data_IF_146923332462
#
_entry.id   IF_146923332462
#
_cell.length_a   1.000
_cell.length_b   1.000
_cell.length_c   1.000
_cell.angle_alpha   90.00
_cell.angle_beta   90.00
_cell.angle_gamma   90.00
#
_symmetry.space_group_name_H-M   'P 1'
#
loop_
_entity.id
_entity.type
_entity.pdbx_description
1 polymer ?
#
# COMPACT_ATOMS: atom_id res chain seq x y z
N UNK A 1 0.58 16.38 -4.42
CA UNK A 1 -0.11 16.27 -3.65
C UNK A 1 -0.76 14.14 -4.29
N UNK A 2 -0.89 13.80 -3.32
CA UNK A 2 -1.52 12.39 -3.76
C UNK A 2 -2.74 12.44 -4.66
N UNK A 3 -3.28 11.95 -5.66
CA UNK A 3 -4.26 11.45 -6.45
C UNK A 3 -5.04 11.60 -5.84
N UNK A 4 -6.21 11.68 -6.15
CA UNK A 4 -7.94 11.76 -5.62
C UNK A 4 -7.81 10.07 -5.45
N UNK A 5 -9.05 9.75 -3.99
CA UNK A 5 -9.06 8.18 -3.44
C UNK A 5 -10.00 7.40 -4.96
N UNK A 6 -10.58 6.39 -4.33
CA UNK A 6 -11.56 6.16 -5.50
C UNK A 6 -12.75 6.69 -5.62
N UNK A 7 -13.38 7.38 -6.16
CA UNK A 7 -15.04 7.75 -6.63
C UNK A 7 -15.87 6.85 -6.00
N UNK A 8 -16.75 7.77 -5.07
CA UNK A 8 -18.11 6.71 -4.55
C UNK A 8 -18.66 5.66 -5.47
N UNK A 9 -19.06 6.24 -6.94
CA UNK A 9 -19.95 5.95 -8.00
C UNK A 9 -18.82 4.01 -8.41
N UNK A 10 -17.62 4.62 -8.18
CA UNK A 10 -16.77 3.25 -8.31
C UNK A 10 -16.93 1.91 -7.29
N UNK A 11 -16.76 2.17 -6.08
CA UNK A 11 -16.68 1.69 -5.03
C UNK A 11 -18.17 0.99 -5.36
N UNK A 12 -19.26 1.98 -5.38
CA UNK A 12 -20.73 1.08 -5.37
C UNK A 12 -21.07 0.43 -6.39
N UNK A 13 -20.50 0.46 -8.01
CA UNK A 13 -20.43 -0.47 -8.75
C UNK A 13 -19.41 -1.41 -8.74
N UNK A 14 -18.46 -1.41 -8.00
CA UNK A 14 -17.85 -2.52 -7.62
C UNK A 14 -18.84 -3.72 -6.50
N UNK A 15 -19.16 -2.62 -5.27
CA UNK A 15 -19.99 -3.22 -4.33
C UNK A 15 -21.52 -4.49 -5.26
N UNK A 16 -21.32 -3.75 -6.50
CA UNK A 16 -22.67 -4.07 -7.35
C UNK A 16 -22.43 -5.54 -8.10
N UNK A 17 -21.49 -5.66 -8.69
CA UNK A 17 -20.50 -6.46 -9.68
C UNK A 17 -18.70 -6.94 -9.11
N UNK A 18 -18.53 -7.34 -8.42
CA UNK A 18 -16.96 -7.14 -7.98
C UNK A 18 -16.15 -8.00 -8.99
N UNK A 19 -16.68 -8.49 -9.84
CA UNK A 19 -15.99 -9.52 -11.19
C UNK A 19 -15.64 -8.20 -12.50
N UNK A 20 -16.58 -7.93 -12.35
CA UNK A 20 -16.71 -6.64 -14.18
C UNK A 20 -16.16 -5.10 -13.44
N UNK A 21 -16.58 -5.20 -11.95
CA UNK A 21 -15.60 -3.54 -11.90
C UNK A 21 -14.63 -3.58 -10.78
N UNK A 22 -13.88 -4.76 -10.66
CA UNK A 22 -12.52 -4.68 -9.72
C UNK A 22 -11.76 -3.77 -9.95
N UNK A 23 -11.08 -3.80 -8.71
CA UNK A 23 -9.60 -2.84 -9.20
C UNK A 23 -8.84 -3.53 -9.96
N UNK A 24 -8.34 -2.41 -10.85
CA UNK A 24 -7.01 -3.48 -12.08
C UNK A 24 -5.61 -3.53 -11.20
N UNK A 25 -4.66 -3.94 -11.61
CA UNK A 25 -3.83 -4.10 -11.01
C UNK A 25 -2.36 -2.83 -11.21
N UNK A 26 -2.72 -2.57 -12.62
CA UNK A 26 -2.17 -1.04 -13.16
C UNK A 26 -2.73 -0.05 -12.80
N UNK A 27 -2.39 1.09 -12.32
CA UNK A 27 -2.86 2.47 -12.52
C UNK A 27 -3.91 2.36 -11.28
N UNK A 28 -3.71 1.78 -10.29
CA UNK A 28 -4.95 1.72 -8.90
C UNK A 28 -5.22 2.51 -8.48
N UNK A 29 -6.35 2.74 -7.77
CA UNK A 29 -6.35 3.96 -6.54
C UNK A 29 -6.45 3.12 -5.44
N UNK A 30 -6.33 3.43 -4.18
CA UNK A 30 -6.67 3.11 -3.04
C UNK A 30 -7.72 3.71 -2.07
N UNK A 31 -9.00 3.37 -1.61
CA UNK A 31 -9.65 3.88 -1.17
C UNK A 31 -8.88 4.40 0.30
N UNK A 32 -9.26 5.66 0.02
CA UNK A 32 -8.51 6.39 1.53
C UNK A 32 -9.34 7.29 2.09
N UNK A 33 -10.55 7.15 2.29
CA UNK A 33 -11.73 8.39 2.54
C UNK A 33 -12.34 7.49 4.10
N UNK A 34 -11.35 6.24 4.63
CA UNK A 34 -12.18 6.10 5.91
C UNK A 34 -11.45 6.53 7.03
N UNK A 35 -11.88 6.53 7.95
CA UNK A 35 -11.36 7.21 8.98
C UNK A 35 -10.27 6.78 10.09
N UNK A 36 -9.53 5.98 9.74
CA UNK A 36 -8.31 5.10 10.52
C UNK A 36 -7.96 3.69 9.35
N UNK A 37 -6.94 3.37 9.61
CA UNK A 37 -6.15 2.24 9.06
C UNK A 37 -6.99 1.40 8.96
N UNK A 38 -7.59 0.35 10.30
CA UNK A 38 -8.31 -0.43 10.26
C UNK A 38 -9.74 -0.51 9.67
N UNK A 39 -10.45 0.23 9.70
CA UNK A 39 -11.44 0.30 8.59
C UNK A 39 -11.01 1.05 7.04
N UNK A 40 -9.47 1.51 6.91
CA UNK A 40 -9.76 1.30 5.21
C UNK A 40 -9.21 -0.17 5.25
N UNK A 41 -8.42 -0.68 5.96
CA UNK A 41 -8.28 -2.33 5.60
C UNK A 41 -9.63 -2.81 5.37
N UNK A 42 -10.70 -2.71 5.94
CA UNK A 42 -12.16 -3.18 5.47
C UNK A 42 -12.80 -2.87 4.38
N UNK A 43 -12.46 -1.76 3.80
CA UNK A 43 -13.17 -1.32 2.50
C UNK A 43 -13.20 -2.23 1.54
N UNK A 44 -14.50 -2.87 0.99
CA UNK A 44 -14.29 -3.86 -0.09
C UNK A 44 -13.35 -3.34 -1.13
N UNK A 45 -12.98 -2.33 -1.44
CA UNK A 45 -12.46 -1.86 -3.05
C UNK A 45 -10.65 -2.53 -2.68
N UNK A 46 -10.12 -1.89 -1.23
CA UNK A 46 -8.84 -2.20 -0.73
C UNK A 46 -8.92 -3.55 -0.39
N UNK A 47 -9.57 -4.61 0.03
CA UNK A 47 -9.95 -6.02 0.00
C UNK A 47 -9.52 -6.60 -1.62
N UNK A 48 -10.36 -6.55 -2.31
CA UNK A 48 -10.64 -6.95 -3.43
C UNK A 48 -9.19 -6.35 -4.07
N UNK A 49 -8.38 -5.15 -3.99
CA UNK A 49 -6.96 -5.30 -4.55
C UNK A 49 -6.06 -5.57 -3.75
N UNK A 50 -5.61 -5.88 -2.45
CA UNK A 50 -5.19 -7.21 -2.04
C UNK A 50 -5.57 -8.87 -2.67
N UNK A 51 -6.42 -8.99 -2.67
CA UNK A 51 -6.23 -10.51 -3.33
C UNK A 51 -6.23 -10.47 -4.76
N UNK A 52 -6.41 -9.40 -5.38
CA UNK A 52 -5.68 -9.24 -7.14
C UNK A 52 -4.64 -9.08 -7.27
N UNK A 53 -3.61 -8.39 -6.33
CA UNK A 53 -2.16 -8.69 -6.40
C UNK A 53 -1.90 -10.18 -5.60
N UNK A 54 -2.64 -10.68 -4.54
CA UNK A 54 -2.42 -11.75 -4.46
C UNK A 54 -2.44 -13.08 -5.40
N UNK A 55 -3.53 -12.89 -6.00
CA UNK A 55 -3.93 -13.45 -7.22
C UNK A 55 -2.58 -13.63 -8.30
N UNK A 56 -2.27 -12.68 -8.50
CA UNK A 56 -1.14 -12.33 -9.56
C UNK A 56 0.22 -12.71 -9.28
N UNK A 57 0.74 -12.75 -8.01
CA UNK A 57 1.93 -13.01 -7.31
C UNK A 57 2.26 -14.72 -7.64
N UNK A 58 0.86 -15.12 -6.76
CA UNK A 58 0.62 -16.62 -7.47
C UNK A 58 0.81 -16.83 -8.60
N UNK A 59 0.29 -16.33 -9.82
CA UNK A 59 0.72 -16.43 -10.98
C UNK A 59 1.93 -16.29 -11.72
N UNK A 60 2.47 -15.08 -10.96
CA UNK A 60 4.17 -14.91 -11.45
C UNK A 60 4.77 -16.17 -10.87
N UNK A 61 4.95 -16.61 -9.63
CA UNK A 61 5.64 -17.53 -9.00
C UNK A 61 5.46 -19.13 -9.54
N UNK A 62 4.38 -19.36 -10.03
CA UNK A 62 3.70 -20.65 -10.69
C UNK A 62 4.44 -20.87 -12.08
N UNK A 63 4.56 -19.71 -12.69
CA UNK A 63 5.18 -19.30 -14.56
C UNK A 63 7.04 -19.16 -13.83
N UNK A 64 7.47 -19.84 -12.79
CA UNK A 64 8.65 -19.00 -12.72
C UNK A 64 9.62 -20.41 -12.32
N UNK A 65 10.37 -20.32 -13.50
CA UNK A 65 11.15 -21.60 -13.39
C UNK A 65 12.20 -21.67 -12.48
N UNK A 66 13.08 -20.74 -11.87
CA UNK A 66 14.25 -20.88 -11.68
C UNK A 66 14.49 -20.91 -9.90
N UNK A 67 13.20 -21.13 -9.43
CA UNK A 67 12.99 -21.15 -7.88
C UNK A 67 13.75 -20.27 -6.77
N UNK A 68 13.77 -18.94 -7.42
CA UNK A 68 13.85 -17.65 -6.88
C UNK A 68 13.33 -17.06 -5.94
N UNK A 69 11.95 -18.06 -5.89
CA UNK A 69 10.66 -17.68 -4.68
C UNK A 69 10.40 -18.47 -3.60
N UNK A 70 11.61 -19.42 -3.56
CA UNK A 70 11.55 -20.93 -2.71
C UNK A 70 10.60 -21.65 -2.68
N UNK A 71 11.12 -22.78 -2.06
CA UNK A 71 9.86 -23.99 -2.35
C UNK A 71 8.62 -23.85 -1.02
N UNK A 72 8.35 -22.53 -0.16
CA UNK A 72 7.83 -22.56 1.05
C UNK A 72 6.74 -21.98 0.43
N UNK A 73 5.39 -22.32 0.78
CA UNK A 73 4.16 -21.93 0.53
C UNK A 73 4.00 -20.46 1.49
N UNK A 74 3.90 -19.27 0.86
CA UNK A 74 3.87 -18.03 0.85
C UNK A 74 2.35 -17.80 0.84
N UNK A 75 2.23 -16.94 2.30
CA UNK A 75 0.93 -16.49 2.21
C UNK A 75 0.78 -14.82 1.93
N UNK A 76 0.46 -14.66 0.21
CA UNK A 76 0.36 -13.31 -0.49
C UNK A 76 -0.40 -12.33 0.17
N UNK A 77 -1.74 -12.94 0.55
CA UNK A 77 -3.01 -12.23 1.06
C UNK A 77 -2.49 -11.50 2.47
N UNK A 78 -1.68 -12.05 3.18
CA UNK A 78 -1.58 -11.06 4.37
C UNK A 78 -0.24 -10.32 3.89
N UNK A 79 0.72 -11.00 2.94
CA UNK A 79 1.81 -10.18 2.53
C UNK A 79 1.43 -8.62 1.84
N UNK A 80 0.31 -8.78 1.02
CA UNK A 80 0.07 -7.54 0.24
C UNK A 80 -0.69 -6.71 1.45
N UNK A 81 -1.42 -7.09 2.71
CA UNK A 81 -2.38 -6.85 3.30
C UNK A 81 -0.82 -5.86 4.44
N UNK A 82 0.01 -6.35 4.52
CA UNK A 82 0.36 -5.73 5.39
C UNK A 82 1.19 -4.43 4.77
N UNK A 83 1.73 -4.91 3.55
CA UNK A 83 2.05 -4.03 3.05
C UNK A 83 1.34 -2.60 2.45
N UNK A 84 0.13 -3.06 2.42
CA UNK A 84 -1.20 -1.90 2.45
C UNK A 84 -1.57 -1.32 3.28
N UNK A 85 -1.14 -1.77 4.33
CA UNK A 85 -1.14 -0.91 6.06
C UNK A 85 -0.16 -0.08 6.32
N UNK A 86 0.69 -0.56 5.73
CA UNK A 86 2.18 0.35 6.05
C UNK A 86 1.62 1.75 4.94
N UNK A 87 0.65 1.78 3.72
CA UNK A 87 0.43 3.03 2.53
C UNK A 87 -0.50 3.70 3.56
N UNK A 88 -1.33 2.50 4.34
CA UNK A 88 -2.75 3.35 4.67
C UNK A 88 -2.36 4.17 6.25
N UNK A 89 -1.12 3.85 7.03
CA UNK A 89 -0.51 4.31 8.01
C UNK A 89 0.03 6.19 7.30
N UNK A 90 0.58 6.29 6.11
CA UNK A 90 1.04 7.24 5.69
C UNK A 90 -0.18 8.15 5.47
N UNK A 91 -1.11 7.32 4.99
CA UNK A 91 -2.34 8.15 4.21
C UNK A 91 -3.06 9.00 5.68
N UNK A 92 -3.30 8.24 6.55
CA UNK A 92 -3.56 9.05 7.67
C UNK A 92 -2.77 10.04 8.42
N UNK A 93 -1.64 9.40 8.32
CA UNK A 93 -0.31 10.62 8.64
C UNK A 93 -0.54 11.88 7.84
N UNK A 94 -0.90 11.99 6.43
CA UNK A 94 -0.44 12.81 5.70
C UNK A 94 -2.08 13.73 5.90
N UNK A 95 -3.09 13.13 6.70
CA UNK A 95 -4.23 14.52 6.75
C UNK A 95 -3.68 15.28 7.55
N UNK A 96 -5.04 16.43 7.58
CA UNK A 96 -4.30 17.59 7.99
C UNK A 96 -5.18 17.72 9.70
N UNK A 97 -4.08 18.01 10.71
CA UNK A 97 -4.23 17.89 11.77
C UNK A 97 -5.24 19.59 12.22
N UNK A 98 -6.03 19.11 13.31
CA UNK A 98 -6.91 20.71 13.55
C UNK A 98 -6.15 21.86 13.78
N UNK A 99 -6.60 23.10 13.20
CA UNK A 99 -5.89 24.26 12.91
C UNK A 99 -4.85 24.32 12.52
N UNK A 100 -4.10 23.39 11.65
CA UNK A 100 -3.10 23.00 10.89
C UNK A 100 -2.96 24.13 9.59
N UNK A 101 -1.96 24.77 9.48
CA UNK A 101 -2.42 25.65 7.72
C UNK A 101 -2.02 24.48 6.99
N UNK A 102 -2.14 25.21 5.32
CA UNK A 102 -1.37 23.85 4.04
C UNK A 102 0.01 24.14 3.99
N UNK A 103 0.70 24.88 4.73
CA UNK A 103 2.22 25.34 4.61
C UNK A 103 3.04 24.37 5.91
N UNK A 104 2.28 24.25 7.00
CA UNK A 104 2.31 23.74 7.90
C UNK A 104 2.70 22.04 7.73
N UNK A 105 1.19 21.94 7.70
CA UNK A 105 1.07 20.48 6.65
C UNK A 105 2.31 19.61 5.73
N UNK A 106 2.66 20.78 4.50
CA UNK A 106 3.52 20.07 3.60
C UNK A 106 4.57 20.13 4.54
N UNK A 107 5.13 21.33 5.26
CA UNK A 107 6.73 21.13 6.41
C UNK A 107 6.74 19.62 6.73
N UNK A 108 5.44 19.18 7.63
CA UNK A 108 5.23 18.75 8.49
C UNK A 108 5.77 17.05 7.70
N UNK A 109 4.88 16.94 6.54
CA UNK A 109 5.35 15.94 5.92
C UNK A 109 6.70 15.90 5.23
N UNK A 110 7.69 16.96 4.25
CA UNK A 110 7.86 17.11 4.00
C UNK A 110 9.87 16.75 5.19
N UNK A 111 9.65 16.87 6.25
CA UNK A 111 10.71 16.69 7.62
C UNK A 111 10.62 14.89 7.70
N UNK A 112 8.98 14.59 7.59
CA UNK A 112 9.04 13.01 7.71
C UNK A 112 9.39 12.31 6.65
N UNK A 113 9.46 12.74 5.61
CA UNK A 113 9.79 12.27 4.86
C UNK A 113 11.54 11.98 4.29
N UNK A 114 11.80 13.27 4.69
CA UNK A 114 13.52 13.45 4.85
C UNK A 114 14.14 12.22 5.89
N UNK A 115 13.86 12.86 7.39
CA UNK A 115 13.96 11.65 8.92
C UNK A 115 13.65 10.00 7.95
N UNK A 116 12.60 10.21 7.27
CA UNK A 116 12.45 8.35 6.47
C UNK A 116 13.84 7.95 6.20
N UNK A 117 13.79 8.96 4.74
CA UNK A 117 15.05 8.59 3.95
C UNK A 117 16.51 8.24 4.51
N UNK A 118 16.71 9.33 5.80
CA UNK A 118 17.81 9.27 6.69
C UNK A 118 17.89 8.16 7.03
N UNK A 119 16.76 7.47 7.98
CA UNK A 119 16.81 5.95 8.63
C UNK A 119 16.85 4.96 7.54
N UNK A 120 16.25 5.05 6.61
CA UNK A 120 16.25 3.55 5.52
C UNK A 120 17.77 3.61 4.71
N UNK A 121 18.40 4.89 4.78
CA UNK A 121 20.09 4.99 4.37
C UNK A 121 21.05 4.47 5.29
N UNK A 122 21.07 4.39 6.26
CA UNK A 122 21.45 3.83 7.65
C UNK A 122 21.22 2.60 7.82
N UNK A 123 19.79 1.88 7.36
CA UNK A 123 19.79 0.68 7.36
C UNK A 123 20.38 0.14 6.41
N UNK A 124 20.00 0.75 4.92
CA UNK A 124 20.65 0.05 3.63
C UNK A 124 22.51 -0.52 3.77
N UNK A 125 23.06 0.71 4.89
CA UNK A 125 24.44 0.61 4.94
C UNK A 125 25.12 -0.33 5.69
N UNK A 126 24.19 -0.39 6.74
CA UNK A 126 24.27 -1.67 7.57
C UNK A 126 24.05 -2.55 7.10
N UNK A 127 23.32 -3.07 6.07
CA UNK A 127 23.13 -4.64 4.85
C UNK A 127 24.25 -4.67 4.74
N UNK A 128 24.77 -3.23 3.80
CA UNK A 128 25.54 -3.35 2.54
C UNK A 128 27.37 -3.51 3.43
N UNK A 129 27.61 -3.57 5.03
CA UNK A 129 28.73 -3.98 5.23
C UNK A 129 28.52 -5.23 5.75
N UNK A 130 27.22 -5.99 6.47
CA UNK A 130 27.06 -7.12 7.18
C UNK A 130 26.90 -8.12 5.26
N UNK A 131 27.11 -7.73 4.37
CA UNK A 131 27.12 -8.60 2.87
C UNK A 131 28.90 -8.77 2.40
N UNK A 132 29.27 -7.83 3.03
CA UNK A 132 31.11 -7.60 2.93
C UNK A 132 31.70 -8.60 3.40
N UNK A 133 31.60 -9.11 4.22
CA UNK A 133 31.50 -10.19 5.07
C UNK A 133 31.70 -11.43 5.38
#
# INVERSE_FOLDING_TARGET
FARDGVSVERSELYIKDPIKYAPKLRNTRIDKYAADTKAMKKLPWNRGLVHKFAAKAEEIVANCKDGRFGTEAIDWVSLFSDRLYDVFKQVVKARREPNETHEARVLRLVLADTERKSRNAQVSLRHAVRASF
#
